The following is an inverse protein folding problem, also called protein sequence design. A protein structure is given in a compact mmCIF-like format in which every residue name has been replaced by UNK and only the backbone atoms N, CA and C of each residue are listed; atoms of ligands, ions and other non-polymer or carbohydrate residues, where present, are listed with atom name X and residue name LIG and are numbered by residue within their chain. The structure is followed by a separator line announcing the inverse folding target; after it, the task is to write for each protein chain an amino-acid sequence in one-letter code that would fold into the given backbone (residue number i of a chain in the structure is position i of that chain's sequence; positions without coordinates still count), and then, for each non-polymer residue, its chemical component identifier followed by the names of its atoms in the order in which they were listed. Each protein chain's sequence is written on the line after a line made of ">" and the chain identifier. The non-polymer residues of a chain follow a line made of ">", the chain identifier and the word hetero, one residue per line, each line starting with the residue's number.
data_IF_135832027742
#
_entry.id   IF_135832027742
#
_cell.length_a   1.000
_cell.length_b   1.000
_cell.length_c   1.000
_cell.angle_alpha   90.00
_cell.angle_beta   90.00
_cell.angle_gamma   90.00
#
_symmetry.space_group_name_H-M   'P 1'
#
loop_
_entity.id
_entity.type
_entity.pdbx_description
1 polymer ?
#
# COMPACT_ATOMS: atom_id res chain seq x y z
N UNK A 1 -28.99 -8.85 -1.63
CA UNK A 1 -29.85 -8.12 -2.57
C UNK A 1 -29.29 -7.05 -3.33
N UNK A 2 -29.12 -6.34 -2.73
CA UNK A 2 -28.40 -5.54 -3.17
C UNK A 2 -26.98 -5.48 -3.54
N UNK A 3 -26.41 -6.30 -2.31
CA UNK A 3 -24.50 -6.91 -3.01
C UNK A 3 -24.85 -7.94 -4.02
N UNK A 4 -25.84 -9.02 -4.18
CA UNK A 4 -26.33 -9.70 -5.43
C UNK A 4 -25.83 -8.66 -6.79
N UNK A 5 -27.15 -7.88 -6.80
CA UNK A 5 -26.91 -7.09 -8.18
C UNK A 5 -25.27 -6.15 -8.27
N UNK A 6 -24.63 -6.11 -7.37
CA UNK A 6 -23.18 -5.73 -7.58
C UNK A 6 -22.65 -6.20 -8.03
N UNK A 7 -22.92 -7.86 -7.26
CA UNK A 7 -21.95 -9.06 -7.44
C UNK A 7 -21.60 -9.34 -9.01
N UNK A 8 -22.95 -9.07 -9.72
CA UNK A 8 -23.12 -9.49 -10.99
C UNK A 8 -22.88 -8.58 -12.11
N UNK A 9 -23.06 -7.66 -11.66
CA UNK A 9 -22.27 -6.33 -12.57
C UNK A 9 -20.69 -6.69 -12.23
N UNK A 10 -20.16 -6.31 -11.17
CA UNK A 10 -18.86 -6.48 -10.93
C UNK A 10 -18.05 -7.97 -11.57
N UNK A 11 -18.57 -8.61 -11.70
CA UNK A 11 -18.43 -10.12 -12.07
C UNK A 11 -18.03 -9.79 -14.00
N UNK A 12 -18.25 -9.22 -14.90
CA UNK A 12 -17.98 -8.68 -15.73
C UNK A 12 -16.82 -7.76 -15.97
N UNK A 13 -16.15 -7.59 -14.89
CA UNK A 13 -15.11 -6.94 -15.07
C UNK A 13 -13.92 -6.98 -14.17
N UNK A 14 -14.02 -7.79 -12.81
CA UNK A 14 -13.13 -8.46 -12.02
C UNK A 14 -13.95 -10.13 -11.68
N UNK A 15 -12.97 -10.63 -11.02
CA UNK A 15 -13.18 -12.23 -9.93
C UNK A 15 -13.36 -11.60 -8.75
N UNK A 16 -13.96 -12.58 -8.28
CA UNK A 16 -14.39 -12.26 -7.04
C UNK A 16 -12.77 -12.34 -5.94
N UNK A 17 -11.67 -13.02 -6.42
CA UNK A 17 -10.71 -13.17 -5.93
C UNK A 17 -9.87 -11.43 -6.10
N UNK A 18 -9.76 -10.93 -7.25
CA UNK A 18 -9.41 -9.99 -7.43
C UNK A 18 -9.74 -8.55 -7.23
N UNK A 19 -11.53 -8.40 -6.62
CA UNK A 19 -11.98 -7.74 -6.04
C UNK A 19 -11.58 -8.00 -4.51
N UNK A 20 -11.55 -9.09 -4.13
CA UNK A 20 -10.72 -8.76 -2.77
C UNK A 20 -9.85 -8.67 -2.34
N UNK A 21 -8.65 -8.87 -3.09
CA UNK A 21 -7.12 -8.07 -3.25
C UNK A 21 -7.49 -6.75 -3.21
N UNK A 22 -8.39 -6.13 -4.72
CA UNK A 22 -8.49 -4.79 -4.54
C UNK A 22 -8.89 -4.15 -3.39
N UNK A 23 -9.49 -4.50 -2.59
CA UNK A 23 -10.59 -4.07 -1.29
C UNK A 23 -9.88 -4.28 -0.26
N UNK A 24 -8.94 -5.15 -0.14
CA UNK A 24 -7.70 -4.90 1.11
C UNK A 24 -6.97 -3.87 0.76
N UNK A 25 -6.57 -3.72 -0.77
CA UNK A 25 -5.31 -2.39 -0.95
C UNK A 25 -6.22 -1.15 -0.47
N UNK A 26 -7.33 -1.14 -0.97
CA UNK A 26 -7.94 0.13 -0.45
C UNK A 26 -8.34 0.22 0.77
N UNK A 27 -8.32 -0.61 1.41
CA UNK A 27 -8.56 -1.13 2.94
C UNK A 27 -7.03 -0.21 3.97
N UNK A 28 -6.31 -0.64 3.34
CA UNK A 28 -4.94 -0.38 3.64
C UNK A 28 -4.67 1.13 3.41
N UNK A 29 -4.66 1.54 2.39
CA UNK A 29 -5.52 2.88 2.06
C UNK A 29 -6.04 3.72 2.43
N UNK A 30 -7.38 3.15 3.60
CA UNK A 30 -7.84 3.79 4.03
C UNK A 30 -7.72 4.59 5.11
N UNK A 31 -6.35 4.40 5.50
CA UNK A 31 -5.93 4.64 6.92
C UNK A 31 -4.95 6.21 6.17
N UNK A 32 -4.86 7.34 7.20
CA UNK A 32 -4.42 8.46 7.24
C UNK A 32 -2.70 8.70 6.97
N UNK A 33 -2.41 7.55 8.00
CA UNK A 33 -0.78 7.55 8.13
C UNK A 33 -0.35 6.47 6.94
N UNK A 34 -1.31 5.41 6.80
CA UNK A 34 -0.53 5.06 5.79
C UNK A 34 -0.85 5.36 4.32
N UNK A 35 -1.93 5.86 4.03
CA UNK A 35 -2.14 6.85 2.83
C UNK A 35 -1.04 7.58 2.62
N UNK A 36 -0.52 8.38 3.65
CA UNK A 36 0.44 9.44 3.34
C UNK A 36 1.68 8.45 3.43
N UNK A 37 2.34 7.44 3.79
CA UNK A 37 3.86 6.61 3.42
C UNK A 37 3.68 6.57 1.96
N UNK A 38 2.24 5.95 1.56
CA UNK A 38 2.63 5.69 -0.10
C UNK A 38 2.41 6.70 -0.55
N UNK A 39 2.21 7.96 -0.36
CA UNK A 39 2.46 8.96 -1.60
C UNK A 39 4.03 9.58 -1.28
N UNK A 40 4.38 9.44 0.02
CA UNK A 40 5.46 9.64 0.56
C UNK A 40 6.48 8.71 -0.58
N UNK A 41 6.58 7.26 -0.55
CA UNK A 41 7.11 6.64 -0.97
C UNK A 41 7.65 6.79 -3.31
N UNK A 42 5.26 6.82 -3.12
CA UNK A 42 5.72 7.76 -4.67
C UNK A 42 6.26 9.01 -4.94
N UNK A 43 6.96 9.84 -4.19
CA UNK A 43 7.05 11.18 -4.42
C UNK A 43 8.74 10.84 -4.08
N UNK A 44 9.01 9.89 -3.64
CA UNK A 44 10.86 9.77 -3.87
C UNK A 44 11.46 9.61 -4.85
N UNK A 45 12.59 9.75 -5.13
CA UNK A 45 13.57 9.38 -5.75
C UNK A 45 13.76 8.02 -6.60
N UNK A 46 13.15 7.53 -7.84
CA UNK A 46 12.73 5.94 -8.14
C UNK A 46 11.72 5.70 -7.83
N UNK A 47 10.68 6.02 -6.92
CA UNK A 47 9.60 5.81 -6.00
C UNK A 47 9.98 4.83 -4.92
N UNK A 48 11.26 4.88 -4.51
CA UNK A 48 11.62 3.69 -3.22
C UNK A 48 12.29 4.67 -2.12
N UNK A 49 11.91 4.38 -0.87
CA UNK A 49 11.83 5.14 0.34
C UNK A 49 13.06 4.26 1.15
N UNK A 50 13.42 4.44 2.20
CA UNK A 50 14.34 4.21 3.37
C UNK A 50 13.14 4.42 4.08
N UNK A 51 13.11 3.32 5.13
CA UNK A 51 12.30 3.76 6.15
C UNK A 51 12.82 4.81 7.28
N UNK A 52 14.13 4.77 7.75
CA UNK A 52 14.54 6.03 7.77
C UNK A 52 14.39 7.41 7.19
N UNK A 53 14.27 7.69 6.23
CA UNK A 53 13.36 8.70 5.52
C UNK A 53 12.19 8.86 5.60
N UNK A 54 11.34 7.78 5.99
CA UNK A 54 9.90 8.03 5.74
C UNK A 54 9.44 8.31 7.45
N UNK A 55 10.13 7.94 8.46
CA UNK A 55 9.76 7.94 9.90
C UNK A 55 9.79 9.60 10.83
N UNK A 56 10.78 10.27 10.10
CA UNK A 56 10.56 12.06 10.74
C UNK A 56 9.50 12.85 10.33
N UNK A 57 8.99 12.55 9.31
CA UNK A 57 7.87 13.66 8.99
C UNK A 57 6.34 12.67 9.76
N UNK A 58 6.94 11.76 10.26
CA UNK A 58 4.57 11.46 10.71
C UNK A 58 5.29 11.42 12.44
N UNK A 59 6.13 11.93 12.57
CA UNK A 59 6.34 12.36 14.69
C UNK A 59 6.03 11.49 15.17
N UNK A 60 6.18 9.63 14.66
CA UNK A 60 5.90 8.23 15.09
C UNK A 60 6.97 7.63 15.51
N UNK A 61 7.65 6.31 16.04
CA UNK A 61 8.18 5.71 16.81
C UNK A 61 8.49 4.82 15.41
N UNK A 62 9.76 4.66 15.04
CA UNK A 62 10.19 4.17 13.99
C UNK A 62 9.43 2.72 14.10
N UNK A 63 9.01 1.64 15.14
CA UNK A 63 8.62 0.83 15.34
C UNK A 63 7.12 1.22 14.34
N UNK A 64 6.76 1.89 14.91
CA UNK A 64 4.95 2.06 14.68
C UNK A 64 5.06 2.25 13.22
N UNK A 65 5.71 3.27 12.63
CA UNK A 65 5.97 3.32 11.00
C UNK A 65 6.26 1.90 10.57
N UNK A 66 7.10 0.89 10.87
CA UNK A 66 7.35 -0.39 10.17
C UNK A 66 6.53 -1.03 10.55
N UNK A 67 5.07 -1.09 11.15
CA UNK A 67 4.13 -1.80 11.14
C UNK A 67 3.10 -1.14 10.23
N UNK A 68 2.79 -0.08 9.65
CA UNK A 68 2.34 0.36 8.76
C UNK A 68 2.68 0.12 7.22
N UNK A 69 4.14 -0.10 6.99
CA UNK A 69 4.51 -0.12 6.38
C UNK A 69 4.41 -1.97 5.51
N UNK A 70 4.61 -2.48 7.00
CA UNK A 70 4.36 -3.95 6.72
C UNK A 70 2.77 -4.03 6.08
N UNK A 71 2.06 -3.55 6.70
CA UNK A 71 0.47 -3.58 6.02
C UNK A 71 0.12 -3.59 4.50
N UNK A 72 1.37 -2.19 4.53
CA UNK A 72 1.10 -1.98 2.40
C UNK A 72 1.68 -2.81 1.96
N UNK A 73 3.11 -3.90 2.76
CA UNK A 73 3.58 -4.73 1.99
C UNK A 73 2.59 -6.14 1.90
N UNK A 74 1.98 -6.29 3.18
CA UNK A 74 1.40 -7.21 3.08
C UNK A 74 -0.40 -7.36 2.46
N UNK A 75 -0.52 -6.34 1.77
CA UNK A 75 -1.63 -5.59 0.80
C UNK A 75 -1.39 -5.69 -0.71
N UNK A 76 -0.24 -5.95 -1.09
CA UNK A 76 0.36 -6.15 -2.27
C UNK A 76 1.08 -4.53 -2.66
N UNK A 77 0.71 -4.08 -2.01
CA UNK A 77 1.11 -2.40 -2.27
C UNK A 77 2.66 -1.64 -2.41
N UNK A 78 3.14 -2.43 -1.57
CA UNK A 78 4.85 -2.01 -1.42
C UNK A 78 5.69 -3.29 -1.35
N UNK A 79 6.71 -3.45 -1.98
CA UNK A 79 8.25 -4.18 -2.03
C UNK A 79 8.68 -3.35 -0.94
N UNK A 80 9.12 -4.89 -0.12
CA UNK A 80 10.62 -4.33 0.80
C UNK A 80 11.95 -5.11 0.22
N UNK A 81 12.68 -4.55 0.48
CA UNK A 81 14.10 -4.89 0.31
C UNK A 81 15.18 -4.56 1.57
N UNK A 82 15.63 -5.34 1.97
CA UNK A 82 16.63 -5.43 3.19
C UNK A 82 17.91 -4.56 2.47
N UNK A 83 18.63 -3.42 2.55
CA UNK A 83 19.72 -3.08 2.49
C UNK A 83 20.77 -3.26 3.47
N UNK A 84 21.72 -3.88 3.57
CA UNK A 84 22.31 -3.59 5.07
C UNK A 84 21.51 -4.05 6.26
N UNK A 85 21.57 -2.79 6.90
CA UNK A 85 20.72 -2.67 8.45
C UNK A 85 19.40 -2.20 8.00
N UNK A 86 19.18 -1.80 6.85
CA UNK A 86 18.31 -0.70 6.64
C UNK A 86 16.84 -1.24 5.59
N UNK A 87 15.75 -1.16 6.17
CA UNK A 87 15.00 -1.34 4.91
C UNK A 87 14.09 -0.64 3.88
N UNK A 88 13.97 -0.63 2.90
CA UNK A 88 13.75 -0.08 1.36
C UNK A 88 12.26 -0.13 0.87
N UNK A 89 11.51 0.76 0.71
CA UNK A 89 10.31 0.01 0.27
C UNK A 89 9.76 1.27 -1.14
N UNK A 90 9.35 0.59 -2.13
CA UNK A 90 9.36 0.67 -3.21
C UNK A 90 7.57 0.55 -3.90
N UNK A 91 7.14 0.96 -5.07
CA UNK A 91 5.88 0.61 -5.26
C UNK A 91 5.90 -0.39 -6.10
N UNK A 92 4.52 -1.38 -5.88
CA UNK A 92 4.56 -2.38 -6.70
C UNK A 92 3.77 -2.09 -7.73
N UNK A 93 3.60 -2.90 -9.10
CA UNK A 93 2.72 -2.76 -10.14
C UNK A 93 1.41 -2.30 -10.12
N UNK A 94 0.96 -3.16 -8.89
CA UNK A 94 -0.56 -2.84 -8.24
C UNK A 94 -0.52 -1.20 -7.81
N UNK A 95 0.53 -1.45 -7.10
CA UNK A 95 0.24 0.12 -6.38
C UNK A 95 0.23 1.57 -7.38
N UNK A 96 1.36 1.10 -8.38
CA UNK A 96 1.81 2.24 -9.68
C UNK A 96 -0.13 2.46 -10.12
N UNK A 97 -0.71 1.19 -10.60
CA UNK A 97 -1.71 0.94 -11.27
C UNK A 97 -2.72 2.08 -10.30
N UNK A 98 -2.91 1.65 -9.01
CA UNK A 98 -3.86 2.71 -8.02
C UNK A 98 -3.65 4.23 -8.50
N UNK A 99 -2.66 4.37 -8.65
CA UNK A 99 -1.66 6.12 -7.56
C UNK A 99 -2.16 6.75 -9.41
N UNK A 100 -2.18 6.03 -10.37
CA UNK A 100 -2.37 6.69 -11.87
C UNK A 100 -3.20 8.04 -11.83
#
# INVERSE_FOLDING_TARGET
>A
MYSSVMAQTLKLSHSPKALASLAEQFKALGDETRLGLMMAVAASEDAEACVCDLTPDTGLAQSTVSHHLKLLVDSGLLNRTQRGKWAYYSLTASAKKLLK
#
